data_IF_933143675712
#
_entry.id   IF_933143675712
#
_cell.length_a   1.000
_cell.length_b   1.000
_cell.length_c   1.000
_cell.angle_alpha   90.00
_cell.angle_beta   90.00
_cell.angle_gamma   90.00
#
_symmetry.space_group_name_H-M   'P 1'
#
loop_
_entity.id
_entity.type
_entity.pdbx_description
1 polymer ?
#
# COMPACT_ATOMS: atom_id res chain seq x y z
N UNK A 1 0.47 -33.51 -15.46
CA UNK A 1 0.97 -32.01 -14.33
C UNK A 1 -0.15 -31.02 -15.32
N UNK A 2 -2.13 -31.16 -14.62
CA UNK A 2 -2.89 -29.62 -15.39
C UNK A 2 -2.11 -29.09 -14.73
N UNK A 3 -1.78 -27.82 -15.53
CA UNK A 3 -1.25 -26.11 -14.82
C UNK A 3 -2.39 -25.62 -14.13
N UNK A 4 -2.32 -25.64 -13.33
CA UNK A 4 -3.51 -24.73 -12.74
C UNK A 4 -3.61 -23.01 -13.20
N UNK A 5 -4.72 -22.53 -13.66
CA UNK A 5 -4.74 -21.72 -14.13
C UNK A 5 -4.56 -20.45 -12.83
N UNK A 6 -3.72 -19.05 -13.41
CA UNK A 6 -3.28 -18.49 -12.40
C UNK A 6 -4.11 -17.89 -11.33
N UNK A 7 -4.19 -18.14 -9.84
CA UNK A 7 -5.20 -17.84 -9.17
C UNK A 7 -4.50 -16.28 -8.25
N UNK A 8 -4.81 -14.83 -8.49
CA UNK A 8 -4.16 -14.01 -7.72
C UNK A 8 -4.59 -12.85 -8.50
N UNK A 9 -4.24 -11.60 -8.14
CA UNK A 9 -4.25 -10.47 -8.39
C UNK A 9 -3.20 -10.05 -9.43
N UNK A 10 -3.29 -8.92 -10.74
CA UNK A 10 -2.79 -9.05 -11.59
C UNK A 10 -2.50 -7.29 -11.48
N UNK A 11 -1.24 -6.99 -11.53
CA UNK A 11 -1.09 -5.35 -11.90
C UNK A 11 -1.30 -4.91 -13.44
N UNK A 12 -2.07 -4.17 -13.90
CA UNK A 12 -2.59 -3.71 -15.45
C UNK A 12 -2.16 -2.37 -15.53
N UNK A 13 -2.62 -2.06 -16.59
CA UNK A 13 -1.93 -0.69 -17.26
C UNK A 13 -1.28 0.15 -17.01
N UNK A 14 -0.06 -0.15 -17.37
CA UNK A 14 1.25 0.61 -17.71
C UNK A 14 1.22 2.09 -17.96
N UNK A 15 -0.04 2.37 -18.88
CA UNK A 15 0.08 4.02 -19.17
C UNK A 15 0.55 5.25 -18.81
N UNK A 16 0.98 4.72 -17.54
CA UNK A 16 1.80 6.38 -16.68
C UNK A 16 3.35 5.70 -16.10
N UNK A 17 3.36 3.86 -16.55
CA UNK A 17 4.45 3.57 -16.21
C UNK A 17 6.08 4.21 -16.16
N UNK A 18 6.80 4.50 -15.07
CA UNK A 18 8.29 4.77 -15.34
C UNK A 18 9.08 4.00 -15.56
N UNK A 19 9.85 3.89 -16.84
CA UNK A 19 11.16 3.08 -16.49
C UNK A 19 12.49 3.79 -16.03
N UNK A 20 12.53 3.72 -14.89
CA UNK A 20 14.16 4.17 -14.24
C UNK A 20 15.23 4.55 -14.57
N UNK A 21 15.00 2.84 -15.73
CA UNK A 21 16.57 2.85 -16.64
C UNK A 21 17.15 3.65 -17.48
N UNK A 22 16.20 4.41 -17.82
CA UNK A 22 15.99 4.88 -19.02
C UNK A 22 16.49 6.39 -18.26
N UNK A 23 17.02 6.85 -16.92
CA UNK A 23 17.74 7.57 -16.18
C UNK A 23 18.65 7.67 -15.70
N UNK A 24 19.40 8.77 -15.16
CA UNK A 24 20.56 8.99 -14.51
C UNK A 24 20.08 8.34 -13.12
N UNK A 25 21.18 7.22 -12.70
CA UNK A 25 21.29 6.62 -10.95
C UNK A 25 20.48 7.67 -10.08
N UNK A 26 19.85 7.44 -9.49
CA UNK A 26 19.58 8.61 -8.40
C UNK A 26 17.91 9.66 -9.06
N UNK A 27 17.92 9.43 -9.93
CA UNK A 27 16.82 10.84 -10.83
C UNK A 27 15.86 10.73 -9.77
N UNK A 28 14.89 11.72 -9.58
CA UNK A 28 13.86 12.34 -8.70
C UNK A 28 12.78 12.55 -10.23
N UNK A 29 11.82 13.12 -9.63
CA UNK A 29 11.36 13.90 -10.40
C UNK A 29 10.14 14.47 -9.85
N UNK A 30 9.89 15.09 -10.62
CA UNK A 30 8.74 16.60 -9.90
C UNK A 30 7.78 16.86 -10.65
N UNK A 31 6.33 16.90 -10.70
CA UNK A 31 5.46 17.17 -11.18
C UNK A 31 4.31 16.15 -10.39
N UNK A 32 2.98 16.92 -10.57
CA UNK A 32 1.78 16.49 -10.41
C UNK A 32 0.63 14.74 -11.25
N UNK A 33 0.38 14.00 -10.69
CA UNK A 33 -0.46 13.44 -10.97
C UNK A 33 -1.89 13.88 -11.97
N UNK A 34 -2.31 15.00 -11.35
CA UNK A 34 -3.28 15.72 -12.10
C UNK A 34 -4.70 15.10 -11.22
N UNK A 35 -4.69 13.87 -11.02
CA UNK A 35 -5.92 13.34 -10.24
C UNK A 35 -5.64 12.88 -8.66
N UNK A 36 -6.20 14.42 -7.73
CA UNK A 36 -6.19 14.29 -6.60
C UNK A 36 -6.23 13.53 -5.60
N UNK A 37 -7.11 12.27 -5.85
CA UNK A 37 -6.65 10.79 -5.14
C UNK A 37 -5.83 9.88 -5.18
N UNK A 38 -4.82 10.32 -6.05
CA UNK A 38 -3.38 9.83 -6.32
C UNK A 38 -2.03 10.57 -6.02
N UNK A 39 -2.29 11.84 -6.05
CA UNK A 39 -1.01 12.67 -5.42
C UNK A 39 -0.45 12.03 -4.43
N UNK A 40 0.61 11.89 -4.21
CA UNK A 40 1.44 11.32 -3.01
C UNK A 40 2.26 12.60 -1.99
N UNK A 41 2.03 12.22 -1.27
CA UNK A 41 2.72 13.11 -0.17
C UNK A 41 3.80 14.22 -0.72
N UNK A 42 4.69 13.40 -1.21
CA UNK A 42 6.09 14.19 -1.81
C UNK A 42 5.17 15.40 -3.05
N UNK A 43 4.25 15.08 -3.68
CA UNK A 43 3.37 15.51 -5.03
C UNK A 43 2.86 16.94 -4.40
N UNK A 44 2.25 16.73 -2.64
CA UNK A 44 0.91 17.45 -2.46
C UNK A 44 2.16 18.59 -1.35
N UNK A 45 2.96 18.30 -1.48
CA UNK A 45 4.12 19.31 -0.49
C UNK A 45 5.29 20.00 -1.78
N UNK A 46 4.76 19.60 -3.12
CA UNK A 46 5.86 20.35 -4.32
C UNK A 46 7.44 19.81 -4.18
N UNK A 47 7.34 18.19 -2.94
CA UNK A 47 8.39 17.82 -3.52
C UNK A 47 8.99 16.94 -3.87
N UNK A 48 10.19 16.53 -5.03
CA UNK A 48 10.56 15.38 -5.78
C UNK A 48 10.19 13.93 -4.78
N UNK A 49 9.96 13.08 -6.45
CA UNK A 49 9.69 11.89 -5.74
C UNK A 49 10.10 10.74 -6.88
N UNK A 50 10.31 9.51 -6.28
CA UNK A 50 10.27 8.48 -7.22
C UNK A 50 9.15 7.36 -6.85
N UNK A 51 9.68 5.99 -6.12
CA UNK A 51 8.93 5.29 -5.68
C UNK A 51 7.71 5.59 -4.83
N UNK A 52 7.98 6.48 -4.14
CA UNK A 52 6.62 7.38 -3.18
C UNK A 52 5.55 6.90 -3.36
N UNK A 53 5.41 6.95 -4.92
CA UNK A 53 3.98 7.07 -5.73
C UNK A 53 3.12 5.69 -5.65
N UNK A 54 4.07 4.62 -5.61
CA UNK A 54 3.63 3.14 -5.60
C UNK A 54 3.53 2.94 -4.24
N UNK A 55 4.00 3.54 -3.45
CA UNK A 55 3.66 2.86 -1.93
C UNK A 55 2.76 3.63 -1.62
N UNK A 56 3.06 4.87 -1.99
CA UNK A 56 1.00 5.56 -1.35
C UNK A 56 -0.06 5.23 -2.15
N UNK A 57 -0.08 4.86 -3.59
CA UNK A 57 -0.88 4.00 -4.18
C UNK A 57 -1.29 2.40 -3.21
N UNK A 58 -0.31 2.34 -2.86
CA UNK A 58 -0.93 0.82 -1.96
C UNK A 58 -1.35 1.12 -0.55
N UNK A 59 -0.90 2.32 -0.12
CA UNK A 59 -1.79 2.95 1.00
C UNK A 59 -3.29 2.90 0.38
N UNK A 60 -3.85 3.98 -0.71
CA UNK A 60 -4.64 4.21 -0.79
C UNK A 60 -5.64 2.92 -1.38
N UNK A 61 -4.99 2.06 -2.10
CA UNK A 61 -5.61 0.43 -2.32
C UNK A 61 -5.75 -0.33 -0.73
N UNK A 62 -5.23 -0.10 -0.08
CA UNK A 62 -5.70 -0.93 1.43
C UNK A 62 -6.46 -0.24 1.87
N UNK A 63 -6.47 1.44 2.24
CA UNK A 63 -7.69 1.53 2.93
C UNK A 63 -9.02 1.55 2.32
N UNK A 64 -9.32 1.93 0.56
CA UNK A 64 -10.36 1.89 0.14
C UNK A 64 -10.99 0.31 0.96
N UNK A 65 -9.61 -0.72 0.48
CA UNK A 65 -10.52 -2.56 0.84
C UNK A 65 -11.21 -2.46 2.21
N UNK A 66 -10.26 -1.66 3.06
CA UNK A 66 -10.62 -1.60 4.78
C UNK A 66 -11.82 -0.72 4.68
N UNK A 67 -11.95 0.39 4.22
CA UNK A 67 -12.86 1.39 4.69
C UNK A 67 -14.07 1.65 4.01
N UNK A 68 -13.89 1.03 2.32
CA UNK A 68 -14.60 2.08 1.43
C UNK A 68 -14.81 3.06 1.01
N UNK A 69 -13.83 3.66 1.10
CA UNK A 69 -14.35 5.17 1.20
C UNK A 69 -12.17 5.67 0.69
N UNK A 70 -12.10 6.74 -0.25
CA UNK A 70 -10.88 7.37 0.03
C UNK A 70 -10.36 7.55 0.78
N UNK A 71 -8.82 7.88 0.83
CA UNK A 71 -8.16 7.83 1.94
C UNK A 71 -7.49 9.35 2.19
N UNK A 72 -7.74 9.73 3.12
CA UNK A 72 -7.66 11.42 3.14
C UNK A 72 -6.41 11.26 4.62
N UNK A 73 -5.48 12.05 4.25
CA UNK A 73 -3.96 12.20 5.13
C UNK A 73 -4.20 13.52 5.96
N UNK A 74 -3.68 13.08 7.32
CA UNK A 74 -3.70 14.08 8.14
C UNK A 74 -1.91 13.76 8.58
N UNK A 75 -1.55 14.92 8.41
CA UNK A 75 -0.01 15.70 9.02
C UNK A 75 -0.09 15.64 10.60
N UNK A 76 0.65 14.89 11.11
CA UNK A 76 0.65 15.17 12.92
C UNK A 76 1.50 15.45 13.54
N UNK A 77 2.01 15.82 14.54
CA UNK A 77 3.61 16.45 15.35
C UNK A 77 4.02 14.69 15.60
N UNK A 78 5.43 14.68 14.81
CA UNK A 78 5.86 13.78 15.36
C UNK A 78 6.62 13.93 16.00
N UNK A 79 8.32 13.10 16.60
CA UNK A 79 9.21 12.94 17.78
C UNK A 79 9.84 14.15 17.46
N UNK A 80 10.57 15.12 18.23
CA UNK A 80 11.42 15.45 18.08
C UNK A 80 11.63 17.58 17.14
N UNK A 81 10.02 17.58 17.14
CA UNK A 81 9.60 18.52 15.96
C UNK A 81 9.45 18.38 14.72
N UNK A 82 9.42 16.82 14.16
CA UNK A 82 9.16 16.40 13.10
C UNK A 82 7.84 16.17 13.06
N UNK A 83 7.27 16.08 11.59
CA UNK A 83 5.66 15.80 11.20
C UNK A 83 5.96 13.62 10.75
N UNK A 84 4.89 13.66 10.88
CA UNK A 84 4.10 12.23 10.23
C UNK A 84 2.77 12.22 9.40
N UNK A 85 3.09 11.32 8.49
CA UNK A 85 1.57 11.37 7.72
C UNK A 85 0.45 10.10 8.32
N UNK A 86 -0.57 10.17 8.50
CA UNK A 86 -1.21 8.97 8.21
C UNK A 86 -2.90 9.23 7.86
N UNK A 87 -3.58 8.12 7.66
CA UNK A 87 -5.04 8.20 7.55
C UNK A 87 -5.77 8.63 8.77
N UNK A 88 -6.60 9.36 8.16
CA UNK A 88 -7.37 10.27 8.78
C UNK A 88 -8.49 9.23 9.68
N UNK A 89 -9.30 8.33 8.74
CA UNK A 89 -10.07 7.26 9.39
C UNK A 89 -9.41 6.09 9.99
N UNK A 90 -9.95 6.17 11.48
CA UNK A 90 -9.64 5.63 12.79
C UNK A 90 -9.81 3.98 12.38
N UNK A 91 -9.13 3.04 12.66
CA UNK A 91 -9.48 1.55 11.79
C UNK A 91 -9.93 1.20 13.18
N UNK A 92 -10.79 0.34 12.46
CA UNK A 92 -12.13 -0.67 13.47
C UNK A 92 -11.14 -1.58 13.80
N UNK A 93 -12.08 -1.91 15.86
CA UNK A 93 -11.11 -2.00 17.05
C UNK A 93 -10.89 -3.60 16.39
N UNK A 94 -11.38 -4.67 15.96
CA UNK A 94 -11.67 -5.91 15.67
C UNK A 94 -10.74 -6.01 14.55
N UNK A 95 -9.71 -5.35 14.03
CA UNK A 95 -8.89 -5.46 13.52
C UNK A 95 -7.81 -5.62 13.56
N UNK A 96 -6.68 -5.89 13.15
CA UNK A 96 -5.08 -5.94 13.26
C UNK A 96 -4.52 -4.58 13.83
N UNK A 97 -4.78 -3.44 13.99
CA UNK A 97 -4.68 -2.54 14.19
C UNK A 97 -3.09 -2.03 14.47
N UNK A 98 -2.29 -2.81 15.07
CA UNK A 98 -0.73 -2.23 15.11
C UNK A 98 -0.05 -2.91 13.53
N UNK A 99 -0.98 -3.72 13.32
CA UNK A 99 0.05 -4.02 11.58
C UNK A 99 -0.75 -3.25 10.97
N UNK A 100 -1.91 -3.04 10.60
CA UNK A 100 -2.05 -1.82 9.61
C UNK A 100 -1.44 -0.35 9.79
N UNK A 101 -1.45 0.13 11.18
CA UNK A 101 -0.66 1.03 11.95
C UNK A 101 0.76 0.58 11.03
N UNK A 102 1.22 -0.12 11.31
CA UNK A 102 3.21 -0.50 10.83
C UNK A 102 3.02 -0.10 8.99
N UNK A 103 2.45 -0.59 8.39
CA UNK A 103 1.99 -0.55 7.09
C UNK A 103 1.79 0.76 6.77
N UNK A 104 0.62 1.78 7.09
CA UNK A 104 0.75 3.01 6.94
C UNK A 104 1.72 4.00 7.35
N UNK A 105 2.24 3.90 8.56
CA UNK A 105 3.18 4.72 8.86
C UNK A 105 4.39 4.76 8.27
N UNK A 106 4.80 3.37 8.08
CA UNK A 106 6.30 3.19 6.76
C UNK A 106 6.14 3.41 5.51
N UNK A 107 4.98 3.17 5.28
CA UNK A 107 4.80 3.67 3.52
C UNK A 107 4.43 5.22 3.44
N UNK A 108 4.11 5.68 4.10
CA UNK A 108 3.91 7.20 3.82
C UNK A 108 4.98 8.19 4.53
N UNK A 109 6.24 7.73 5.18
CA UNK A 109 6.75 8.26 6.30
C UNK A 109 8.14 7.46 5.92
N UNK A 110 8.17 7.49 4.59
CA UNK A 110 9.74 6.79 3.98
C UNK A 110 11.11 7.69 4.30
N UNK A 111 11.80 6.74 5.17
CA UNK A 111 13.12 7.36 6.28
C UNK A 111 14.25 7.52 4.32
N UNK A 112 14.77 9.19 5.34
CA UNK A 112 15.66 9.45 4.19
C UNK A 112 16.90 8.63 2.96
N UNK A 113 16.81 7.43 3.23
CA UNK A 113 17.62 6.77 3.05
C UNK A 113 17.08 5.90 2.01
N UNK A 114 15.47 5.82 1.83
CA UNK A 114 15.06 5.20 0.63
C UNK A 114 14.67 3.62 0.54
N UNK A 115 15.01 3.15 1.32
CA UNK A 115 15.29 1.58 1.11
C UNK A 115 13.70 0.86 1.10
N UNK A 116 12.85 1.34 0.33
CA UNK A 116 11.68 1.00 -0.12
C UNK A 116 11.20 -0.72 0.13
N UNK A 117 12.31 -1.42 -0.91
CA UNK A 117 12.43 -2.85 -1.01
C UNK A 117 12.79 -3.37 0.27
N UNK A 118 13.37 -2.87 1.23
CA UNK A 118 13.85 -3.13 2.95
C UNK A 118 12.51 -3.05 3.20
N UNK A 119 11.65 -2.35 3.16
CA UNK A 119 10.57 -1.61 4.71
C UNK A 119 9.24 -2.91 3.74
N UNK A 120 9.11 -3.04 1.76
CA UNK A 120 7.98 -3.70 1.54
C UNK A 120 8.47 -5.07 1.99
N UNK A 121 9.41 -5.64 2.12
CA UNK A 121 10.18 -7.03 2.13
C UNK A 121 9.96 -7.28 3.56
N UNK A 122 9.85 -6.30 4.77
CA UNK A 122 9.72 -6.65 6.46
C UNK A 122 8.35 -6.28 6.50
N UNK A 123 7.68 -5.23 5.89
CA UNK A 123 5.65 -5.22 5.79
C UNK A 123 4.92 -6.49 5.46
N UNK A 124 5.55 -6.70 4.08
CA UNK A 124 5.06 -8.46 3.56
C UNK A 124 5.35 -9.95 4.74
N UNK A 125 6.52 -9.65 5.23
CA UNK A 125 6.94 -10.85 6.31
C UNK A 125 6.02 -10.87 7.29
N UNK A 126 5.85 -9.46 8.01
CA UNK A 126 4.69 -9.43 8.85
C UNK A 126 3.03 -9.56 9.01
N UNK A 127 3.01 -9.29 7.62
CA UNK A 127 1.20 -9.82 7.51
C UNK A 127 1.63 -11.62 7.41
N UNK A 128 2.51 -11.96 6.47
CA UNK A 128 2.52 -13.29 6.39
C UNK A 128 2.86 -14.64 7.68
N UNK A 129 3.80 -14.09 8.52
CA UNK A 129 3.77 -14.26 9.99
C UNK A 129 2.46 -14.27 10.79
N UNK A 130 1.60 -12.83 10.57
CA UNK A 130 0.22 -12.59 10.91
C UNK A 130 -0.65 -14.19 10.70
N UNK A 131 -0.70 -14.35 9.47
CA UNK A 131 -1.41 -14.99 8.41
C UNK A 131 -1.49 -16.71 9.25
N UNK A 132 0.29 -16.38 9.08
CA UNK A 132 0.79 -18.46 9.61
C UNK A 132 0.47 -18.33 11.08
N UNK A 133 0.41 -17.01 12.05
CA UNK A 133 0.29 -17.70 13.71
C UNK A 133 -1.15 -18.42 13.81
N UNK A 134 -2.09 -18.33 12.88
CA UNK A 134 -3.19 -18.81 12.91
C UNK A 134 -3.78 -19.43 11.84
N UNK A 135 -3.71 -21.11 11.87
CA UNK A 135 -4.19 -21.49 10.68
C UNK A 135 -5.75 -21.15 10.30
N UNK A 136 -6.83 -21.07 11.18
CA UNK A 136 -8.07 -21.03 11.12
C UNK A 136 -8.21 -19.06 10.03
N UNK A 137 -6.91 -18.23 10.40
CA UNK A 137 -6.96 -17.33 9.37
C UNK A 137 -6.30 -17.83 8.08
N UNK A 138 -6.02 -18.50 7.63
CA UNK A 138 -5.87 -19.35 6.66
C UNK A 138 -7.33 -20.13 5.58
N UNK A 139 -7.48 -20.87 7.06
CA UNK A 139 -9.44 -21.35 6.47
C UNK A 139 -9.95 -20.57 6.13
N UNK A 140 -9.82 -19.56 6.85
CA UNK A 140 -11.16 -18.32 6.80
C UNK A 140 -10.91 -17.42 5.76
N UNK A 141 -9.69 -17.52 4.98
CA UNK A 141 -8.93 -16.62 3.67
C UNK A 141 -9.61 -17.50 2.61
N UNK A 142 -9.28 -18.77 2.75
CA UNK A 142 -10.20 -19.56 1.63
C UNK A 142 -11.31 -19.88 1.46
N UNK A 143 -12.11 -19.82 2.76
CA UNK A 143 -13.37 -19.59 1.97
C UNK A 143 -13.54 -18.30 1.65
N UNK A 144 -13.45 -17.02 2.45
CA UNK A 144 -13.80 -15.80 1.82
C UNK A 144 -13.38 -15.69 0.13
N UNK A 145 -12.19 -16.29 -0.39
CA UNK A 145 -11.63 -16.22 -1.67
C UNK A 145 -12.42 -16.83 -2.79
N UNK A 146 -13.22 -18.09 -2.32
CA UNK A 146 -14.31 -19.58 -2.83
C UNK A 146 -15.23 -18.55 -2.60
N UNK A 147 -16.06 -17.76 -1.56
CA UNK A 147 -17.20 -16.96 -2.10
C UNK A 147 -16.96 -15.95 -2.79
N UNK A 148 -15.83 -15.22 -3.28
CA UNK A 148 -15.46 -14.75 -3.64
C UNK A 148 -15.42 -14.95 -5.38
N UNK A 149 -15.04 -15.86 -5.38
CA UNK A 149 -14.86 -16.20 -6.91
C UNK A 149 -16.30 -16.59 -7.52
N UNK A 150 -17.09 -17.27 -6.42
CA UNK A 150 -18.92 -17.38 -6.97
C UNK A 150 -19.61 -16.46 -7.17
N UNK A 151 -19.20 -15.18 -6.57
CA UNK A 151 -19.79 -14.07 -6.50
C UNK A 151 -19.29 -13.43 -8.45
N UNK A 152 -18.24 -13.39 -8.40
CA UNK A 152 -17.78 -12.97 -9.47
C UNK A 152 -18.39 -14.08 -11.31
N UNK A 153 -18.25 -14.96 -11.03
CA UNK A 153 -18.82 -15.91 -11.79
C UNK A 153 -20.07 -16.12 -11.61
N UNK A 154 -20.83 -15.66 -10.92
CA UNK A 154 -22.41 -15.18 -11.06
C UNK A 154 -23.05 -14.10 -11.69
N UNK A 155 -22.18 -13.30 -11.78
CA UNK A 155 -22.26 -11.70 -12.45
C UNK A 155 -22.21 -11.96 -14.15
#
# INVERSE_FOLDING_TARGET
MKQLPFQGLCLIDWGRGIDVNLFPAGTEFLADCGTSGFSCIEMQEERSWTYQVDTFGLCVVAHMMLHGEEMSIAKVPGTGGSYMYQPKLSFKRYWNVALWKQLFTTLLNPGSNGNHVGDLRSLRRSFQEYMCSNYQLVVKLNQLLAKQKASLCSS
#
